data_IF_773367217006
#
_entry.id   IF_773367217006
#
_cell.length_a   1.000
_cell.length_b   1.000
_cell.length_c   1.000
_cell.angle_alpha   90.00
_cell.angle_beta   90.00
_cell.angle_gamma   90.00
#
_symmetry.space_group_name_H-M   'P 1'
#
loop_
_entity.id
_entity.type
_entity.pdbx_description
1 polymer ?
#
# COMPACT_ATOMS: atom_id res chain seq x y z
N UNK A 1 30.21 27.17 6.42
CA UNK A 1 28.99 26.02 5.50
C UNK A 1 29.58 24.37 4.78
N UNK A 2 29.36 23.89 5.72
CA UNK A 2 29.32 22.31 5.26
C UNK A 2 29.03 21.96 4.16
N UNK A 3 29.89 21.79 3.05
CA UNK A 3 29.33 21.07 1.69
C UNK A 3 29.33 20.01 1.41
N UNK A 4 27.14 19.37 1.97
CA UNK A 4 27.27 17.99 1.69
C UNK A 4 27.82 17.74 0.41
N UNK A 5 28.68 16.59 0.12
CA UNK A 5 29.28 15.84 -0.50
C UNK A 5 28.48 14.91 -0.95
N UNK A 6 27.67 14.86 -1.95
CA UNK A 6 26.64 14.04 -2.56
C UNK A 6 27.78 13.01 -2.91
N UNK A 7 27.05 12.21 -2.30
CA UNK A 7 27.75 10.95 -2.84
C UNK A 7 27.28 10.57 -3.95
N UNK A 8 28.08 10.20 -4.99
CA UNK A 8 27.72 10.03 -6.60
C UNK A 8 27.24 8.59 -6.48
N UNK A 9 25.46 8.98 -7.50
CA UNK A 9 25.11 7.77 -7.28
C UNK A 9 25.47 6.48 -7.90
N UNK A 10 25.26 5.50 -7.58
CA UNK A 10 25.83 4.00 -7.97
C UNK A 10 24.95 3.79 -9.65
N UNK A 11 25.78 3.35 -10.40
CA UNK A 11 25.47 3.28 -11.41
C UNK A 11 24.18 2.36 -11.93
N UNK A 12 23.90 1.58 -10.85
CA UNK A 12 22.97 0.98 -10.96
C UNK A 12 21.58 1.83 -9.99
N UNK A 13 21.86 2.82 -9.25
CA UNK A 13 20.11 3.51 -9.06
C UNK A 13 20.27 4.73 -10.19
N UNK A 14 21.45 5.18 -10.97
CA UNK A 14 20.88 5.60 -11.97
C UNK A 14 20.10 4.71 -12.87
N UNK A 15 20.11 3.68 -13.11
CA UNK A 15 19.48 2.61 -14.11
C UNK A 15 18.33 2.50 -13.56
N UNK A 16 17.80 2.58 -11.86
CA UNK A 16 16.40 1.81 -11.32
C UNK A 16 15.41 3.53 -11.45
N UNK A 17 16.44 4.56 -11.59
CA UNK A 17 15.51 5.69 -11.25
C UNK A 17 15.62 6.28 -12.74
N UNK A 18 15.55 5.54 -13.51
CA UNK A 18 15.57 5.99 -15.27
C UNK A 18 14.29 5.60 -15.90
N UNK A 19 13.30 7.16 -16.29
CA UNK A 19 12.14 6.87 -16.78
C UNK A 19 11.12 5.52 -16.58
N UNK A 20 11.82 4.54 -18.35
CA UNK A 20 11.38 3.28 -18.63
C UNK A 20 11.83 2.52 -17.33
N UNK A 21 12.67 2.30 -16.83
CA UNK A 21 13.14 1.47 -15.85
C UNK A 21 11.70 1.05 -14.71
N UNK A 22 11.14 2.46 -14.35
CA UNK A 22 10.43 2.58 -13.44
C UNK A 22 9.17 2.12 -13.73
N UNK A 23 8.99 2.94 -14.97
CA UNK A 23 7.74 2.48 -15.58
C UNK A 23 7.66 1.11 -16.01
N UNK A 24 8.79 0.23 -16.25
CA UNK A 24 8.74 -1.34 -16.22
C UNK A 24 8.24 -1.98 -15.28
N UNK A 25 8.87 -1.39 -14.10
CA UNK A 25 8.65 -2.00 -12.73
C UNK A 25 7.57 -1.75 -12.08
N UNK A 26 6.65 -0.24 -12.22
CA UNK A 26 5.39 -0.09 -12.43
C UNK A 26 4.46 -1.12 -12.97
N UNK A 27 4.52 -1.30 -14.29
CA UNK A 27 3.61 -2.25 -15.29
C UNK A 27 3.40 -3.83 -14.55
N UNK A 28 4.84 -4.20 -14.12
CA UNK A 28 4.97 -5.75 -13.78
C UNK A 28 4.29 -5.59 -12.43
N UNK A 29 4.61 -4.73 -11.57
CA UNK A 29 3.94 -5.06 -9.89
C UNK A 29 2.18 -4.32 -10.31
N UNK A 30 1.97 -4.09 -11.15
CA UNK A 30 0.12 -3.53 -10.92
C UNK A 30 -0.10 -5.01 -12.39
N UNK A 31 0.25 -5.85 -13.08
CA UNK A 31 0.29 -6.85 -13.55
C UNK A 31 -1.00 -7.92 -12.73
N UNK A 32 -0.75 -8.38 -11.60
CA UNK A 32 -1.80 -9.16 -10.56
C UNK A 32 -3.06 -8.06 -10.48
N UNK A 33 -3.05 -6.49 -9.98
CA UNK A 33 -4.13 -6.02 -10.39
C UNK A 33 -5.26 -6.13 -11.02
N UNK A 34 -4.25 -5.74 -12.62
CA UNK A 34 -5.20 -5.78 -13.48
C UNK A 34 -5.66 -7.49 -13.45
N UNK A 35 -5.34 -8.40 -13.48
CA UNK A 35 -5.82 -10.00 -13.88
C UNK A 35 -6.54 -9.86 -13.46
N UNK A 36 -6.39 -9.24 -11.78
CA UNK A 36 -7.82 -9.95 -10.45
C UNK A 36 -9.10 -8.66 -11.31
N UNK A 37 -8.58 -7.80 -11.59
CA UNK A 37 -9.81 -6.48 -11.57
C UNK A 37 -10.59 -7.00 -13.13
N UNK A 38 -10.24 -7.88 -14.11
CA UNK A 38 -10.17 -8.44 -15.06
C UNK A 38 -11.72 -9.55 -14.77
N UNK A 39 -10.53 -10.59 -13.44
CA UNK A 39 -12.00 -11.45 -13.10
C UNK A 39 -13.19 -11.09 -12.27
N UNK A 40 -12.87 -9.89 -11.61
CA UNK A 40 -13.52 -9.42 -10.84
C UNK A 40 -15.08 -8.68 -11.37
N UNK A 41 -15.08 -8.37 -12.91
CA UNK A 41 -15.71 -7.24 -13.83
C UNK A 41 -16.44 -8.45 -14.99
N UNK A 42 -15.96 -9.65 -15.03
CA UNK A 42 -16.15 -10.94 -15.89
C UNK A 42 -17.29 -11.78 -15.13
N UNK A 43 -16.80 -11.69 -13.16
CA UNK A 43 -17.64 -13.10 -12.85
C UNK A 43 -19.23 -12.49 -12.73
N UNK A 44 -20.23 -13.28 -13.16
CA UNK A 44 -21.51 -13.14 -13.09
C UNK A 44 -22.78 -12.73 -12.06
N UNK A 45 -21.18 -12.98 -10.88
CA UNK A 45 -21.62 -12.60 -9.42
C UNK A 45 -20.83 -11.16 -8.59
N UNK A 46 -21.22 -10.31 -9.56
CA UNK A 46 -20.82 -8.89 -9.25
C UNK A 46 -21.76 -8.58 -8.57
N UNK A 47 -21.32 -8.43 -7.11
CA UNK A 47 -21.89 -7.17 -5.88
C UNK A 47 -21.26 -5.42 -6.04
N UNK A 48 -22.27 -5.07 -5.38
CA UNK A 48 -21.96 -3.58 -5.29
C UNK A 48 -20.43 -3.23 -4.20
N UNK A 49 -20.53 -4.00 -3.39
CA UNK A 49 -19.38 -3.57 -2.43
C UNK A 49 -18.00 -4.35 -3.85
N UNK A 50 -18.39 -5.58 -4.50
CA UNK A 50 -17.14 -5.90 -5.38
C UNK A 50 -17.26 -4.81 -6.52
N UNK A 51 -18.07 -3.86 -6.74
CA UNK A 51 -17.74 -3.23 -7.82
C UNK A 51 -17.16 -1.70 -7.22
N UNK A 52 -17.39 -1.73 -5.95
CA UNK A 52 -16.78 -0.43 -5.18
C UNK A 52 -15.06 -0.80 -5.07
N UNK A 53 -14.71 -2.10 -4.76
CA UNK A 53 -13.55 -2.33 -4.55
C UNK A 53 -12.84 -2.31 -5.72
N UNK A 54 -13.46 -2.54 -6.81
CA UNK A 54 -12.60 -2.26 -7.86
C UNK A 54 -12.66 -1.26 -8.55
N UNK A 55 -13.11 0.22 -8.01
CA UNK A 55 -12.62 1.27 -8.55
C UNK A 55 -11.26 1.95 -7.78
N UNK A 56 -11.58 1.15 -6.48
CA UNK A 56 -10.15 1.48 -5.76
C UNK A 56 -8.70 0.63 -6.46
N UNK A 57 -9.15 -0.45 -7.03
CA UNK A 57 -8.15 -0.71 -7.80
C UNK A 57 -7.86 0.00 -9.15
N UNK A 58 -8.68 0.22 -10.09
CA UNK A 58 -8.74 1.22 -11.40
C UNK A 58 -8.07 2.36 -10.82
N UNK A 59 -7.97 3.01 -9.19
CA UNK A 59 -7.50 4.23 -9.44
C UNK A 59 -5.58 3.79 -8.75
N UNK A 60 -5.75 2.74 -7.81
CA UNK A 60 -4.22 2.60 -8.43
C UNK A 60 -3.64 2.00 -8.92
N UNK A 61 -3.97 1.04 -10.23
CA UNK A 61 -3.19 1.07 -11.72
C UNK A 61 -3.26 2.60 -12.24
N UNK A 62 -3.98 3.54 -12.58
CA UNK A 62 -3.93 4.39 -13.00
C UNK A 62 -2.75 5.82 -12.38
N UNK A 63 -2.80 5.91 -10.79
CA UNK A 63 -1.88 6.05 -9.84
C UNK A 63 -0.68 5.38 -10.04
N UNK A 64 -0.11 4.77 -10.42
CA UNK A 64 0.84 3.23 -10.61
C UNK A 64 1.63 4.08 -11.78
N UNK A 65 0.58 3.54 -13.25
CA UNK A 65 1.11 3.87 -14.15
C UNK A 65 1.54 5.58 -14.60
N UNK A 66 1.12 6.36 -13.74
CA UNK A 66 1.37 7.94 -13.87
C UNK A 66 2.11 8.47 -12.84
N UNK A 67 2.70 7.85 -12.35
CA UNK A 67 3.85 7.88 -11.23
C UNK A 67 4.90 8.60 -11.37
N UNK A 68 5.33 9.32 -10.40
CA UNK A 68 6.65 10.04 -10.55
C UNK A 68 7.78 9.44 -11.10
N UNK A 69 9.12 9.43 -11.53
CA UNK A 69 10.28 9.22 -11.41
C UNK A 69 10.86 8.90 -10.16
N UNK A 70 11.39 8.17 -9.33
CA UNK A 70 11.70 8.54 -8.32
C UNK A 70 13.23 9.17 -7.97
N UNK A 71 13.29 10.07 -7.11
CA UNK A 71 14.81 10.56 -7.22
C UNK A 71 15.57 9.64 -7.00
N UNK A 72 15.40 8.86 -5.79
CA UNK A 72 15.98 7.79 -4.92
C UNK A 72 15.21 6.71 -4.79
N UNK A 73 15.82 5.35 -4.84
CA UNK A 73 15.39 4.01 -4.63
C UNK A 73 15.86 3.29 -3.80
N UNK A 74 15.53 2.35 -2.76
CA UNK A 74 16.08 1.61 -1.96
C UNK A 74 16.49 0.42 -2.82
N UNK A 75 18.08 0.25 -2.40
CA UNK A 75 19.22 -1.38 -3.70
C UNK A 75 18.93 -2.28 -2.68
N UNK A 76 18.30 -2.14 -1.36
CA UNK A 76 18.27 -3.61 -0.42
C UNK A 76 17.04 -4.46 -1.06
N UNK A 77 17.69 -5.63 -1.40
CA UNK A 77 16.71 -6.88 -2.03
C UNK A 77 15.74 -7.34 -1.33
N UNK A 78 16.52 -7.24 0.68
CA UNK A 78 15.13 -7.68 1.33
C UNK A 78 14.40 -6.61 1.34
N UNK A 79 14.12 -5.12 0.70
CA UNK A 79 13.44 -4.55 1.29
C UNK A 79 12.42 -4.64 -0.59
N UNK A 80 13.13 -5.04 -1.38
CA UNK A 80 12.18 -5.42 -2.21
C UNK A 80 11.17 -6.77 -2.17
N UNK A 81 12.21 -7.64 -1.17
CA UNK A 81 11.39 -9.05 -1.55
C UNK A 81 10.49 -8.55 -0.07
N UNK A 82 10.71 -7.46 0.47
CA UNK A 82 9.08 -7.47 2.11
C UNK A 82 7.69 -7.09 1.12
N UNK A 83 8.34 -6.21 0.03
CA UNK A 83 7.52 -5.39 -0.85
C UNK A 83 6.50 -6.05 -1.68
N UNK A 84 7.00 -7.13 -2.21
CA UNK A 84 6.26 -8.01 -2.80
C UNK A 84 5.77 -8.84 -1.98
N UNK A 85 6.05 -9.55 -1.33
CA UNK A 85 5.34 -10.39 0.02
C UNK A 85 4.30 -10.17 0.92
N UNK A 86 4.50 -8.61 0.85
CA UNK A 86 3.28 -7.58 1.82
C UNK A 86 2.34 -7.41 0.76
N UNK A 87 2.91 -7.29 -0.56
CA UNK A 87 1.54 -6.57 -1.23
C UNK A 87 0.57 -7.78 -2.36
N UNK A 88 2.00 -8.79 -2.59
CA UNK A 88 0.89 -9.74 -3.37
C UNK A 88 0.34 -10.89 -2.20
N UNK A 89 1.04 -11.03 -0.89
CA UNK A 89 0.47 -11.73 0.64
C UNK A 89 -0.90 -11.46 0.17
N UNK A 90 -1.24 -10.37 -0.04
CA UNK A 90 -3.39 -10.22 0.41
C UNK A 90 -3.68 -10.92 -0.72
N UNK A 91 -3.09 -10.95 -2.02
CA UNK A 91 -3.69 -11.93 -2.89
C UNK A 91 -4.06 -13.24 -2.38
N UNK A 92 -2.70 -14.06 -2.15
CA UNK A 92 -2.74 -15.07 -1.78
C UNK A 92 -3.67 -15.66 -0.03
N UNK A 93 -3.62 -14.64 0.58
CA UNK A 93 -4.74 -14.39 2.14
C UNK A 93 -6.03 -14.85 1.51
N UNK A 94 -6.14 -14.22 0.67
CA UNK A 94 -7.88 -14.09 -0.25
C UNK A 94 -8.36 -15.31 -1.06
N UNK A 95 -7.42 -15.95 -1.49
CA UNK A 95 -7.49 -17.17 -2.32
C UNK A 95 -7.24 -18.12 -0.92
N UNK A 96 -6.38 -18.40 -0.01
CA UNK A 96 -6.82 -19.33 0.94
C UNK A 96 -7.48 -19.14 2.30
N UNK A 97 -8.10 -18.12 2.40
CA UNK A 97 -8.90 -17.94 3.42
C UNK A 97 -10.44 -17.82 2.95
N UNK A 98 -10.81 -17.95 1.78
CA UNK A 98 -12.52 -17.55 1.11
C UNK A 98 -13.41 -18.57 1.66
N UNK A 99 -12.95 -19.95 2.37
CA UNK A 99 -13.52 -20.99 3.03
C UNK A 99 -13.79 -20.77 4.78
N UNK A 100 -13.71 -19.68 5.39
CA UNK A 100 -13.91 -19.58 6.54
C UNK A 100 -15.42 -19.24 7.24
N UNK A 101 -16.09 -19.55 7.93
CA UNK A 101 -17.27 -18.29 8.58
C UNK A 101 -17.86 -17.43 8.79
N UNK A 102 -18.68 -16.73 8.65
CA UNK A 102 -19.30 -15.57 8.99
C UNK A 102 -19.43 -15.96 10.27
N UNK A 103 -19.34 -14.60 11.58
CA UNK A 103 -19.04 -14.64 12.67
C UNK A 103 -20.11 -13.75 12.98
N UNK A 104 -20.21 -12.91 11.96
CA UNK A 104 -21.40 -11.64 12.11
C UNK A 104 -22.08 -11.58 11.07
N UNK A 105 -23.00 -10.63 11.22
CA UNK A 105 -23.66 -10.64 10.01
C UNK A 105 -23.41 -9.61 8.99
N UNK A 106 -23.59 -10.27 7.49
CA UNK A 106 -22.71 -9.79 6.71
C UNK A 106 -22.95 -8.03 6.21
N UNK A 107 -23.66 -7.35 6.68
CA UNK A 107 -23.69 -5.72 6.78
C UNK A 107 -22.62 -5.38 6.97
N UNK A 108 -22.05 -6.10 8.79
CA UNK A 108 -20.81 -5.60 8.99
C UNK A 108 -19.75 -5.32 8.78
N UNK A 109 -19.42 -6.56 8.09
CA UNK A 109 -18.09 -6.83 7.01
C UNK A 109 -18.35 -6.00 5.71
N UNK A 110 -19.44 -5.75 5.22
CA UNK A 110 -19.66 -5.28 3.98
C UNK A 110 -19.57 -3.69 4.21
N UNK A 111 -20.37 -2.73 5.45
CA UNK A 111 -19.68 -1.45 5.69
C UNK A 111 -18.28 -1.11 6.40
N UNK A 112 -17.79 -2.11 6.97
CA UNK A 112 -15.97 -2.03 7.02
C UNK A 112 -15.59 -2.20 5.90
N UNK A 113 -15.60 -2.89 4.52
CA UNK A 113 -14.93 -2.53 3.30
C UNK A 113 -15.11 -1.61 2.73
N UNK A 114 -16.69 -1.03 3.15
CA UNK A 114 -16.70 0.19 2.30
C UNK A 114 -16.46 1.44 2.94
N UNK A 115 -15.70 1.87 4.39
CA UNK A 115 -15.00 2.33 4.61
C UNK A 115 -13.68 2.37 4.32
N UNK A 116 -13.33 0.92 4.68
CA UNK A 116 -11.48 0.80 4.02
C UNK A 116 -11.50 1.59 2.94
N UNK A 117 -12.60 0.97 2.02
CA UNK A 117 -11.96 1.40 0.03
C UNK A 117 -12.14 2.95 0.20
N UNK A 118 -13.07 4.23 1.05
CA UNK A 118 -13.37 5.27 1.31
C UNK A 118 -11.85 5.73 1.75
N UNK A 119 -11.63 5.18 2.83
CA UNK A 119 -9.80 5.89 3.26
C UNK A 119 -9.22 5.26 2.16
N UNK A 120 -9.06 4.31 1.66
CA UNK A 120 -7.54 3.97 0.30
C UNK A 120 -7.87 4.64 -0.80
N UNK A 121 -9.29 5.15 -1.02
CA UNK A 121 -9.05 5.87 -2.36
C UNK A 121 -9.03 7.62 -1.95
N UNK A 122 -9.11 7.76 -0.97
CA UNK A 122 -8.75 9.51 0.07
C UNK A 122 -7.26 9.47 -0.07
N UNK A 123 -7.03 8.65 0.55
CA UNK A 123 -5.06 8.42 0.82
C UNK A 123 -4.35 8.35 -1.17
N UNK A 124 -4.63 7.14 -1.74
CA UNK A 124 -4.26 7.59 -3.02
C UNK A 124 -4.60 8.32 -3.87
N UNK A 125 -5.71 9.32 -3.56
CA UNK A 125 -6.34 10.36 -4.67
C UNK A 125 -4.93 11.33 -3.37
N UNK A 126 -5.28 11.51 -2.66
CA UNK A 126 -3.99 12.60 -1.78
C UNK A 126 -2.70 12.55 -2.39
N UNK A 127 -1.82 11.33 -2.02
CA UNK A 127 -1.10 10.74 -2.55
C UNK A 127 -0.67 10.78 -4.24
N UNK A 128 -1.38 10.58 -4.82
CA UNK A 128 -1.44 11.02 -6.12
C UNK A 128 -0.51 10.15 -6.78
N UNK A 129 0.44 10.87 -7.55
CA UNK A 129 1.74 10.56 -8.50
C UNK A 129 3.13 10.12 -7.68
N UNK A 130 2.79 10.70 -6.01
CA UNK A 130 4.23 9.63 -4.90
C UNK A 130 3.76 8.41 -4.99
N UNK A 131 2.99 7.96 -5.56
CA UNK A 131 2.58 5.95 -4.92
C UNK A 131 3.88 5.52 -5.51
N UNK A 132 4.26 4.65 -4.38
CA UNK A 132 5.56 3.69 -4.72
C UNK A 132 5.18 2.26 -4.05
N UNK A 133 5.96 1.02 -5.12
CA UNK A 133 5.48 -0.17 -4.62
C UNK A 133 6.67 -0.18 -3.63
N UNK A 134 8.53 0.00 -3.68
CA UNK A 134 9.15 -0.30 -2.99
C UNK A 134 9.58 0.82 -1.93
N UNK A 135 9.99 1.34 -1.16
CA UNK A 135 10.92 2.16 -0.59
C UNK A 135 11.63 2.94 -1.65
N UNK A 136 11.08 4.30 -2.15
CA UNK A 136 11.53 5.62 -3.01
C UNK A 136 10.80 6.54 -2.72
N UNK A 137 12.07 7.46 -2.97
CA UNK A 137 11.57 9.47 -2.91
C UNK A 137 10.88 9.56 -4.47
N UNK A 138 9.86 9.81 -4.20
CA UNK A 138 8.56 10.49 -5.04
C UNK A 138 8.48 11.77 -5.30
N UNK A 139 8.75 12.21 -4.16
CA UNK A 139 7.88 13.54 -3.14
C UNK A 139 7.41 13.68 -1.91
N UNK A 140 7.12 14.31 -1.04
CA UNK A 140 6.52 13.96 0.65
C UNK A 140 5.53 14.76 -0.16
N UNK A 141 4.28 13.76 0.61
CA UNK A 141 2.75 14.46 0.75
C UNK A 141 2.44 14.31 2.08
N UNK A 142 1.77 16.09 2.19
CA UNK A 142 1.58 16.30 3.71
C UNK A 142 -0.11 16.48 3.77
N UNK A 143 -0.57 16.45 2.86
CA UNK A 143 -2.15 16.68 2.48
C UNK A 143 -3.08 15.86 2.83
N UNK A 144 -4.25 16.16 2.96
CA UNK A 144 -5.87 14.93 2.97
C UNK A 144 -5.32 14.33 4.39
N UNK A 145 -5.61 13.13 4.62
CA UNK A 145 -5.33 12.06 5.36
C UNK A 145 -3.95 11.98 5.76
N UNK A 146 -3.00 12.54 5.00
CA UNK A 146 -1.67 12.58 5.64
C UNK A 146 -1.47 13.45 6.22
N UNK A 147 -1.95 14.18 7.19
CA UNK A 147 -2.18 15.21 8.33
C UNK A 147 -2.41 14.51 9.57
N UNK A 148 -3.02 13.45 9.57
CA UNK A 148 -3.57 12.55 10.76
C UNK A 148 -2.66 11.36 10.92
N UNK A 149 -2.34 10.76 9.67
CA UNK A 149 -1.62 9.79 9.60
C UNK A 149 -0.44 9.55 8.56
N UNK A 150 0.67 9.01 9.40
CA UNK A 150 1.87 8.80 7.71
C UNK A 150 1.55 7.55 6.97
N UNK A 151 0.91 6.77 7.40
CA UNK A 151 0.38 5.29 6.18
C UNK A 151 -0.93 5.48 6.40
N UNK A 152 -1.69 6.47 5.91
CA UNK A 152 -3.57 6.15 5.57
C UNK A 152 -3.88 4.72 4.64
N UNK A 153 -2.89 4.52 3.77
CA UNK A 153 -3.41 3.94 2.66
C UNK A 153 -3.18 1.93 3.47
N UNK A 154 -2.53 1.87 4.82
CA UNK A 154 -2.34 1.06 5.36
C UNK A 154 -3.05 0.84 6.56
N UNK A 155 -3.79 1.80 6.69
CA UNK A 155 -4.85 1.47 8.05
C UNK A 155 -6.00 1.55 7.51
N UNK A 156 -6.28 1.94 6.21
CA UNK A 156 -7.62 1.55 5.57
C UNK A 156 -7.03 -0.18 4.80
N UNK A 157 -6.25 -0.66 4.88
CA UNK A 157 -5.97 -2.12 4.12
C UNK A 157 -6.18 -2.76 5.65
N UNK A 158 -6.11 -2.30 6.99
CA UNK A 158 -6.03 -2.82 8.26
C UNK A 158 -7.72 -3.16 8.84
N UNK A 159 -8.78 -2.15 8.51
CA UNK A 159 -9.85 -2.49 8.06
C UNK A 159 -10.39 -2.99 7.21
N UNK A 160 -9.68 -3.21 6.11
CA UNK A 160 -10.04 -4.61 5.17
C UNK A 160 -9.85 -5.68 5.60
N UNK A 161 -8.83 -5.90 6.26
CA UNK A 161 -8.21 -7.85 6.53
C UNK A 161 -9.12 -7.78 7.57
N UNK A 162 -9.97 -6.72 8.84
CA UNK A 162 -10.51 -6.75 9.78
C UNK A 162 -11.50 -6.89 9.62
N UNK A 163 -11.99 -6.62 7.86
CA UNK A 163 -13.62 -7.03 7.83
C UNK A 163 -13.88 -8.44 7.29
N UNK A 164 -12.46 -8.81 6.93
CA UNK A 164 -12.14 -10.57 6.23
C UNK A 164 -12.60 -11.26 7.35
N UNK A 165 -11.41 -11.08 8.04
CA UNK A 165 -11.84 -12.26 9.56
C UNK A 165 -13.38 -12.17 9.89
N UNK A 166 -13.82 -11.02 10.53
CA UNK A 166 -15.47 -11.06 10.20
C UNK A 166 -16.15 -12.09 9.10
N UNK A 167 -16.35 -11.63 8.27
CA UNK A 167 -16.89 -12.37 7.54
C UNK A 167 -16.01 -14.02 7.05
N UNK A 168 -15.23 -14.53 6.99
CA UNK A 168 -14.25 -16.06 6.71
C UNK A 168 -13.70 -16.48 8.01
N UNK A 169 -13.94 -15.94 9.04
CA UNK A 169 -13.01 -16.31 10.40
C UNK A 169 -13.14 -18.62 9.99
N UNK A 170 -11.71 -18.50 10.45
CA UNK A 170 -10.99 -19.38 10.67
C UNK A 170 -9.16 -19.07 11.33
N UNK A 171 -9.37 -20.16 12.13
CA UNK A 171 -7.93 -20.38 12.87
C UNK A 171 -6.64 -19.77 11.85
N UNK A 172 -6.35 -20.61 10.68
CA UNK A 172 -6.08 -20.23 9.77
C UNK A 172 -5.97 -18.67 8.88
N UNK A 173 -6.99 -17.98 8.92
CA UNK A 173 -7.43 -16.43 8.62
C UNK A 173 -7.16 -15.95 9.45
N UNK A 174 -7.09 -16.26 10.71
CA UNK A 174 -6.67 -15.22 11.80
C UNK A 174 -5.31 -15.38 12.22
N UNK A 175 -4.63 -16.26 11.45
CA UNK A 175 -3.09 -16.23 11.61
C UNK A 175 -2.34 -15.61 10.34
N UNK A 176 -2.96 -15.82 9.11
CA UNK A 176 -2.54 -15.06 8.16
C UNK A 176 -2.89 -13.89 8.23
N UNK A 177 -3.88 -13.04 8.56
CA UNK A 177 -4.14 -11.59 8.66
C UNK A 177 -2.91 -11.23 10.09
N UNK A 178 -3.20 -11.74 11.09
CA UNK A 178 -1.67 -11.19 11.62
C UNK A 178 -0.30 -11.13 11.53
N UNK A 179 -0.27 -11.98 10.85
CA UNK A 179 1.37 -11.93 9.58
C UNK A 179 1.09 -10.91 8.79
N UNK A 180 -0.01 -10.63 8.00
CA UNK A 180 -0.13 -9.74 7.01
C UNK A 180 0.04 -7.98 7.09
N UNK A 181 -0.59 -8.53 8.63
CA UNK A 181 -0.39 -6.89 9.65
C UNK A 181 0.51 -6.44 9.89
N UNK A 182 1.78 -7.41 9.97
CA UNK A 182 2.87 -7.70 10.46
C UNK A 182 3.63 -7.06 10.08
N UNK A 183 3.57 -7.52 8.53
CA UNK A 183 4.48 -7.52 7.14
C UNK A 183 4.54 -6.19 6.68
N UNK A 184 2.88 -5.59 6.84
CA UNK A 184 2.55 -4.53 6.40
C UNK A 184 3.16 -3.24 7.16
N UNK A 185 3.40 -3.30 8.46
CA UNK A 185 3.84 -2.89 9.73
C UNK A 185 5.23 -2.39 9.61
N UNK A 186 5.63 -3.67 9.40
CA UNK A 186 7.49 -3.76 8.88
C UNK A 186 7.67 -3.10 7.75
N UNK A 187 7.20 -2.88 6.81
CA UNK A 187 6.91 -2.68 5.38
C UNK A 187 7.29 -0.73 5.31
N UNK A 188 6.07 -0.66 6.28
CA UNK A 188 5.86 1.26 6.54
C UNK A 188 7.35 1.73 7.62
N UNK A 189 7.68 0.73 8.27
CA UNK A 189 8.71 1.48 9.47
C UNK A 189 9.69 1.55 8.61
N UNK A 190 10.31 0.34 7.78
CA UNK A 190 11.16 0.64 6.71
C UNK A 190 11.02 1.54 5.81
N UNK A 191 10.21 1.86 5.15
CA UNK A 191 9.54 2.92 4.19
C UNK A 191 10.34 4.04 5.05
N UNK A 192 9.41 4.75 6.47
CA UNK A 192 9.76 5.47 7.36
C UNK A 192 11.49 5.80 7.29
N UNK A 193 11.99 4.82 7.75
CA UNK A 193 14.10 4.22 7.74
C UNK A 193 14.34 4.93 6.42
N UNK A 194 14.00 4.28 5.35
CA UNK A 194 14.58 5.22 4.09
C UNK A 194 14.33 6.92 3.87
N UNK A 195 12.95 6.99 3.80
CA UNK A 195 12.63 8.18 3.78
C UNK A 195 13.07 9.33 4.59
N UNK A 196 13.36 8.93 5.79
CA UNK A 196 14.16 9.78 7.18
C UNK A 196 15.13 10.46 6.45
N UNK A 197 16.30 10.13 6.07
CA UNK A 197 17.23 10.56 5.16
C UNK A 197 16.90 12.38 4.37
N UNK A 198 15.74 12.38 3.56
CA UNK A 198 14.88 13.88 3.41
C UNK A 198 14.55 14.38 4.29
N UNK A 199 15.21 16.02 4.19
CA UNK A 199 15.02 16.48 5.75
C UNK A 199 13.10 17.17 5.62
N UNK A 200 12.81 17.03 4.48
CA UNK A 200 11.29 17.37 4.16
C UNK A 200 10.35 15.98 5.25
N UNK A 201 11.27 15.21 4.48
CA UNK A 201 9.74 13.56 5.34
C UNK A 201 10.62 13.77 6.90
N UNK A 202 11.64 13.70 7.20
CA UNK A 202 12.23 14.17 8.62
C UNK A 202 11.10 15.30 9.39
N UNK A 203 10.84 16.45 8.68
CA UNK A 203 10.55 17.99 9.47
C UNK A 203 8.85 16.96 9.40
N UNK A 204 7.88 16.51 8.27
CA UNK A 204 6.99 15.93 8.60
C UNK A 204 6.44 14.77 9.47
N UNK A 205 7.97 14.44 9.77
CA UNK A 205 7.13 13.32 10.87
C UNK A 205 7.55 14.00 12.16
N UNK A 206 7.90 15.00 12.27
CA UNK A 206 7.79 15.97 13.55
C UNK A 206 6.25 16.76 13.77
N UNK A 207 5.35 16.40 12.65
CA UNK A 207 4.52 17.24 12.57
C UNK A 207 3.24 15.85 12.74
N UNK A 208 3.68 15.47 11.98
CA UNK A 208 2.01 13.89 12.28
C UNK A 208 3.17 13.07 12.78
N UNK A 209 2.89 12.40 14.42
CA UNK A 209 3.39 11.87 15.17
C UNK A 209 2.37 10.28 15.08
N UNK A 210 1.36 9.79 14.63
CA UNK A 210 0.70 8.59 14.22
C UNK A 210 0.73 8.17 13.22
N UNK A 211 1.31 6.94 12.94
CA UNK A 211 1.72 6.29 11.90
C UNK A 211 0.38 5.38 11.07
N UNK A 212 -0.30 4.46 11.73
CA UNK A 212 -1.61 4.16 11.21
C UNK A 212 -3.10 4.59 11.74
N UNK A 213 -2.97 4.91 13.12
CA UNK A 213 -4.18 4.51 13.84
C UNK A 213 -4.70 6.63 14.54
N UNK A 214 -4.43 7.84 14.38
CA UNK A 214 -5.15 8.62 15.64
C UNK A 214 -4.99 7.65 17.12
N UNK A 215 -3.87 8.88 17.43
CA UNK A 215 -3.99 8.08 19.03
C UNK A 215 -3.23 6.84 19.22
N UNK A 216 -2.59 6.81 18.38
CA UNK A 216 -1.50 5.03 18.71
C UNK A 216 -0.27 5.68 17.64
N UNK A 217 1.01 5.91 18.74
CA UNK A 217 2.19 6.26 18.07
C UNK A 217 3.15 4.89 17.46
#
# INVERSE_FOLDING_TARGET
MATVQTANPSRFMEFLTTPWVDKTIAIVAITPNVVELYHRYTDANLTFVRGVAGIQTIILIITMVFRRTPVRVTLNPWYWLLAFVATYGIVAFYAFTARGRPIVPIIVPSALVLISVAIMIYARVSLGRSIGFVPADRGIVTRGPYKFVRHPIYSGGFVALFAFILRSYSPLTLLLAVILVGLLMLKSVIEEHFLRDNPEYAAYMTQVRYRWVPGVA
#
